data_IF_482565396331
#
_entry.id   IF_482565396331
#
_cell.length_a   1.000
_cell.length_b   1.000
_cell.length_c   1.000
_cell.angle_alpha   90.00
_cell.angle_beta   90.00
_cell.angle_gamma   90.00
#
_symmetry.space_group_name_H-M   'P 1'
#
loop_
_entity.id
_entity.type
_entity.pdbx_description
1 polymer ?
#
# COMPACT_ATOMS: atom_id res chain seq x y z
N UNK A 1 7.07 -33.56 -11.49
CA UNK A 1 7.89 -31.88 -11.54
C UNK A 1 7.42 -31.37 -13.49
N UNK A 2 8.21 -31.66 -14.68
CA UNK A 2 7.96 -31.79 -16.20
C UNK A 2 6.47 -31.90 -16.08
N UNK A 3 5.39 -32.67 -16.19
CA UNK A 3 3.93 -32.71 -16.48
C UNK A 3 3.53 -32.22 -15.44
N UNK A 4 3.26 -31.47 -14.75
CA UNK A 4 2.58 -30.76 -14.00
C UNK A 4 3.14 -29.28 -14.43
N UNK A 5 3.67 -28.86 -14.84
CA UNK A 5 4.17 -27.13 -15.92
C UNK A 5 3.87 -27.45 -17.05
N UNK A 6 3.87 -28.63 -17.95
CA UNK A 6 3.17 -28.52 -19.43
C UNK A 6 1.37 -28.54 -19.21
N UNK A 7 1.12 -29.21 -17.79
CA UNK A 7 -0.35 -29.20 -17.56
C UNK A 7 -0.94 -27.68 -17.59
N UNK A 8 -0.54 -26.66 -16.46
CA UNK A 8 -0.26 -25.47 -16.59
C UNK A 8 -0.46 -24.90 -17.80
N UNK A 9 0.50 -25.05 -18.38
CA UNK A 9 0.61 -24.51 -20.11
C UNK A 9 -0.42 -24.94 -20.43
N UNK A 10 -1.01 -25.88 -20.95
CA UNK A 10 -2.22 -26.31 -21.49
C UNK A 10 -3.60 -25.68 -20.78
N UNK A 11 -3.30 -26.13 -19.92
CA UNK A 11 -4.41 -25.05 -18.95
C UNK A 11 -4.94 -23.23 -19.31
N UNK A 12 -3.56 -23.01 -19.30
CA UNK A 12 -3.45 -21.67 -20.12
C UNK A 12 -3.59 -20.91 -21.43
N UNK A 13 -3.40 -21.84 -22.11
CA UNK A 13 -3.33 -21.49 -23.70
C UNK A 13 -5.30 -22.16 -23.97
N UNK A 14 -5.51 -23.11 -22.98
CA UNK A 14 -7.25 -23.37 -23.15
C UNK A 14 -7.86 -22.00 -22.78
N UNK A 15 -7.39 -20.96 -21.59
CA UNK A 15 -8.15 -20.01 -21.23
C UNK A 15 -8.11 -19.07 -22.16
N UNK A 16 -7.34 -19.02 -23.47
CA UNK A 16 -7.45 -17.74 -24.63
C UNK A 16 -6.82 -16.43 -24.10
N UNK A 17 -6.70 -15.44 -25.08
CA UNK A 17 -6.84 -14.25 -24.64
C UNK A 17 -6.72 -13.57 -23.30
N UNK A 18 -7.86 -13.56 -23.12
CA UNK A 18 -7.87 -13.30 -21.31
C UNK A 18 -7.46 -13.20 -20.39
N UNK A 19 -6.55 -14.38 -20.02
CA UNK A 19 -5.91 -14.91 -19.75
C UNK A 19 -4.08 -14.03 -19.52
N UNK A 20 -4.26 -13.44 -20.42
CA UNK A 20 -2.62 -12.21 -20.35
C UNK A 20 -3.41 -11.53 -19.48
N UNK A 21 -4.46 -10.34 -19.55
CA UNK A 21 -4.71 -9.06 -18.80
C UNK A 21 -5.39 -9.55 -17.48
N UNK A 22 -5.38 -10.69 -17.11
CA UNK A 22 -5.86 -11.66 -16.10
C UNK A 22 -4.49 -11.52 -15.45
N UNK A 23 -3.76 -12.11 -16.04
CA UNK A 23 -1.90 -12.41 -15.17
C UNK A 23 -1.85 -10.87 -14.81
N UNK A 24 -2.40 -9.62 -15.54
CA UNK A 24 -1.42 -8.66 -15.31
C UNK A 24 -2.11 -8.37 -14.21
N UNK A 25 -3.81 -8.02 -14.12
CA UNK A 25 -4.55 -7.79 -12.78
C UNK A 25 -3.85 -8.55 -11.54
N UNK A 26 -3.43 -9.58 -11.45
CA UNK A 26 -3.25 -10.42 -10.57
C UNK A 26 -1.49 -9.82 -10.05
N UNK A 27 -0.61 -9.34 -10.69
CA UNK A 27 0.62 -9.16 -10.78
C UNK A 27 0.54 -7.76 -9.72
N UNK A 28 -0.42 -6.84 -10.85
CA UNK A 28 -0.40 -5.61 -10.07
C UNK A 28 -1.41 -5.41 -8.76
N UNK A 29 -2.28 -6.35 -8.33
CA UNK A 29 -2.87 -6.14 -7.18
C UNK A 29 -1.97 -6.81 -5.97
N UNK A 30 -1.26 -8.13 -6.46
CA UNK A 30 0.34 -8.36 -5.93
C UNK A 30 1.16 -7.74 -5.14
N UNK A 31 1.75 -6.62 -6.49
CA UNK A 31 2.65 -5.92 -6.35
C UNK A 31 2.15 -4.24 -5.62
N UNK A 32 1.06 -3.60 -5.86
CA UNK A 32 0.83 -3.05 -5.23
C UNK A 32 -0.06 -3.12 -3.88
N UNK A 33 -0.41 -4.61 -3.60
CA UNK A 33 -0.71 -4.66 -2.07
C UNK A 33 0.52 -5.04 -1.64
N UNK A 34 1.37 -5.19 -1.87
CA UNK A 34 2.49 -5.88 -0.97
C UNK A 34 3.52 -4.29 -0.77
N UNK A 35 3.81 -3.43 -1.90
CA UNK A 35 4.78 -2.44 -1.53
C UNK A 35 3.68 -1.67 -0.43
N UNK A 36 2.10 -1.34 -0.30
CA UNK A 36 1.47 -0.67 0.43
C UNK A 36 1.37 -2.04 2.04
N UNK A 37 1.58 -2.83 2.16
CA UNK A 37 1.82 -3.63 3.13
C UNK A 37 3.01 -3.38 3.79
N UNK A 38 4.15 -2.94 3.02
CA UNK A 38 5.46 -2.61 3.23
C UNK A 38 5.74 -1.27 4.22
N UNK A 39 5.24 -0.38 3.26
CA UNK A 39 4.84 0.96 3.80
C UNK A 39 4.19 0.86 4.73
N UNK A 40 2.90 0.34 5.07
CA UNK A 40 2.17 0.27 6.40
C UNK A 40 3.17 -0.36 7.49
N UNK A 41 3.72 -1.32 7.24
CA UNK A 41 4.70 -1.98 8.72
C UNK A 41 5.46 -1.50 8.94
N UNK A 42 6.45 -0.92 7.61
CA UNK A 42 7.45 0.78 8.30
C UNK A 42 6.77 1.98 8.98
N UNK A 43 5.61 2.57 8.46
CA UNK A 43 5.30 3.62 9.12
C UNK A 43 4.56 3.33 10.29
N UNK A 44 3.84 2.00 10.45
CA UNK A 44 3.36 2.02 11.63
C UNK A 44 4.08 2.06 13.22
N UNK A 45 5.11 3.16 13.54
CA UNK A 45 5.43 3.24 14.00
C UNK A 45 4.79 2.89 15.55
N UNK A 46 5.22 1.99 16.20
CA UNK A 46 4.83 2.06 17.80
C UNK A 46 4.09 2.95 18.36
N UNK A 47 2.69 2.61 17.96
CA UNK A 47 2.02 3.77 19.12
C UNK A 47 1.75 3.06 20.27
N UNK A 48 2.23 1.90 20.60
CA UNK A 48 2.35 0.66 21.71
C UNK A 48 3.76 1.76 22.62
N UNK A 49 4.25 2.67 22.11
CA UNK A 49 5.18 3.38 22.94
C UNK A 49 4.86 4.38 23.28
N UNK A 50 3.41 4.10 23.85
CA UNK A 50 2.99 5.97 24.16
C UNK A 50 3.44 6.35 25.14
N UNK A 51 4.50 5.54 26.09
CA UNK A 51 4.87 5.85 26.83
C UNK A 51 6.19 6.88 27.34
N UNK A 52 6.96 6.76 26.05
CA UNK A 52 8.16 7.18 25.66
C UNK A 52 8.17 8.61 25.05
N UNK A 53 7.17 9.06 24.41
CA UNK A 53 6.71 10.15 23.64
C UNK A 53 7.28 11.62 24.39
N UNK A 54 7.03 11.56 25.47
CA UNK A 54 7.19 12.83 26.13
C UNK A 54 8.78 12.70 26.26
N UNK A 55 9.45 11.95 26.69
CA UNK A 55 10.90 11.51 26.34
C UNK A 55 11.48 12.25 25.07
N UNK A 56 11.11 11.94 24.20
CA UNK A 56 11.40 12.04 22.80
C UNK A 56 10.91 13.24 21.99
N UNK A 57 10.07 13.95 22.80
CA UNK A 57 9.75 15.65 22.85
C UNK A 57 11.04 16.59 23.53
N UNK A 58 11.52 15.91 24.75
CA UNK A 58 12.12 16.19 25.64
C UNK A 58 14.01 16.20 24.97
N UNK A 59 14.01 15.25 24.63
CA UNK A 59 15.27 14.77 23.78
C UNK A 59 15.01 14.08 22.51
N UNK A 60 15.22 14.49 21.39
CA UNK A 60 14.86 14.61 20.18
C UNK A 60 15.56 12.84 19.82
N UNK A 61 16.70 13.24 20.18
CA UNK A 61 17.72 12.39 19.62
C UNK A 61 17.63 11.18 20.05
N UNK A 62 16.90 10.55 21.45
CA UNK A 62 16.60 9.43 21.41
C UNK A 62 15.51 8.68 20.76
N UNK A 63 14.64 9.01 19.95
CA UNK A 63 13.28 9.38 19.15
C UNK A 63 13.60 8.03 18.09
N UNK A 64 13.17 7.07 17.57
CA UNK A 64 13.41 6.69 16.02
C UNK A 64 13.65 7.83 15.09
N UNK A 65 14.42 6.83 13.93
CA UNK A 65 14.37 8.39 12.84
C UNK A 65 13.50 9.16 12.60
N UNK A 66 12.76 8.49 12.13
CA UNK A 66 10.72 8.62 11.68
C UNK A 66 10.53 10.08 12.43
N UNK A 67 10.13 9.35 13.54
CA UNK A 67 9.95 10.25 14.84
C UNK A 67 10.39 11.46 15.24
N UNK A 68 11.74 11.32 15.18
CA UNK A 68 12.89 12.41 15.56
C UNK A 68 12.62 13.66 14.09
N UNK A 69 12.87 12.87 13.11
CA UNK A 69 12.64 13.85 11.92
C UNK A 69 11.81 14.88 11.83
N UNK A 70 10.02 14.23 12.11
CA UNK A 70 8.70 15.03 12.36
C UNK A 70 8.90 15.69 13.85
N UNK A 71 9.49 14.95 14.79
CA UNK A 71 9.92 15.93 16.01
C UNK A 71 10.52 17.02 15.74
N UNK A 72 11.24 17.26 15.21
CA UNK A 72 12.51 18.33 15.03
C UNK A 72 12.02 19.31 13.80
N UNK A 73 11.38 18.94 12.78
CA UNK A 73 10.96 19.64 11.53
C UNK A 73 9.70 20.13 12.48
N UNK A 74 9.15 19.97 13.40
CA UNK A 74 7.55 20.62 14.27
C UNK A 74 7.90 21.15 15.52
N UNK A 75 9.30 21.06 15.50
CA UNK A 75 9.68 22.24 16.97
C UNK A 75 10.70 22.85 16.55
N UNK A 76 11.11 23.28 15.12
CA UNK A 76 12.55 23.97 14.79
C UNK A 76 11.25 25.15 14.05
N UNK A 77 11.94 26.80 14.69
CA UNK A 77 10.88 27.64 14.48
C UNK A 77 9.40 28.04 14.73
N UNK A 78 9.23 27.12 15.50
CA UNK A 78 8.36 27.36 16.12
C UNK A 78 7.88 28.15 17.10
N UNK A 79 6.83 29.43 17.29
CA UNK A 79 6.71 30.28 18.57
C UNK A 79 5.42 30.36 18.62
N UNK A 80 4.57 29.18 18.57
CA UNK A 80 2.80 28.88 19.01
C UNK A 80 2.48 27.70 18.42
N UNK A 81 1.52 27.32 19.91
CA UNK A 81 0.98 25.76 19.43
C UNK A 81 0.03 25.61 18.56
N UNK A 82 -0.26 26.88 17.64
CA UNK A 82 -1.18 26.74 16.33
C UNK A 82 -0.65 26.20 15.19
N UNK A 83 0.95 26.83 14.74
CA UNK A 83 2.05 26.65 13.76
C UNK A 83 2.41 24.49 14.26
N UNK A 84 2.37 24.35 15.17
CA UNK A 84 2.93 22.96 15.66
C UNK A 84 1.58 21.97 15.40
N UNK A 85 0.49 22.38 15.28
CA UNK A 85 -1.16 21.64 15.04
C UNK A 85 -1.28 21.66 13.76
N UNK A 86 -0.83 22.83 12.91
CA UNK A 86 -0.82 22.75 11.67
C UNK A 86 0.37 22.09 10.54
N UNK A 87 1.51 21.82 10.98
CA UNK A 87 2.61 21.38 10.68
C UNK A 87 2.15 19.65 10.65
N UNK A 88 1.53 19.14 11.78
CA UNK A 88 1.19 17.53 12.06
C UNK A 88 0.31 17.49 11.19
N UNK A 89 -0.84 18.44 11.04
CA UNK A 89 -1.95 17.68 9.75
C UNK A 89 -1.54 18.06 8.62
N UNK A 90 -0.41 19.07 8.22
CA UNK A 90 0.07 18.22 6.61
C UNK A 90 0.86 17.66 6.53
N UNK A 91 1.27 16.84 7.37
CA UNK A 91 1.78 15.20 7.60
C UNK A 91 1.02 14.75 7.32
N UNK A 92 0.43 14.64 8.64
CA UNK A 92 -1.12 13.22 8.49
C UNK A 92 -1.71 13.44 7.32
N UNK A 93 -1.83 14.71 6.27
CA UNK A 93 -2.42 14.64 5.13
C UNK A 93 -1.99 14.22 4.33
N UNK A 94 -0.67 14.76 3.82
CA UNK A 94 0.21 13.87 2.91
C UNK A 94 0.41 12.77 2.82
N UNK A 95 0.49 11.64 3.98
CA UNK A 95 1.22 10.45 4.55
C UNK A 95 -0.77 9.47 4.28
N UNK A 96 -1.59 10.44 4.77
CA UNK A 96 -3.19 9.82 4.58
C UNK A 96 -3.30 9.72 3.15
N UNK A 97 -3.03 11.06 2.37
CA UNK A 97 -3.64 11.32 1.08
C UNK A 97 -2.44 9.83 0.03
N UNK A 98 -1.54 9.58 0.13
CA UNK A 98 -0.67 8.50 -0.50
C UNK A 98 -1.60 7.21 -0.04
N UNK A 99 -1.65 6.84 1.09
CA UNK A 99 -2.38 5.54 1.13
C UNK A 99 -3.31 5.55 0.37
N UNK A 100 -4.87 6.60 0.71
CA UNK A 100 -5.73 6.45 0.00
C UNK A 100 -5.63 6.31 -1.49
N UNK A 101 -4.61 7.22 -2.37
CA UNK A 101 -4.42 6.90 -3.66
C UNK A 101 -4.05 5.60 -4.15
N UNK A 102 -3.24 4.84 -3.06
CA UNK A 102 -2.89 3.51 -3.65
C UNK A 102 -3.96 2.37 -3.07
N UNK A 103 -4.95 2.37 -2.49
CA UNK A 103 -5.82 2.04 -2.03
C UNK A 103 -7.30 2.07 -2.62
N UNK A 104 -7.50 3.14 -3.29
CA UNK A 104 -8.16 3.34 -4.48
C UNK A 104 -8.19 2.27 -5.58
N UNK A 105 -6.78 2.79 -6.12
CA UNK A 105 -6.13 1.79 -7.26
C UNK A 105 -6.21 0.64 -7.23
N UNK A 106 -5.98 -0.05 -5.55
CA UNK A 106 -6.06 -1.29 -5.55
C UNK A 106 -7.35 -2.03 -5.60
N UNK A 107 -8.45 -0.82 -4.61
CA UNK A 107 -9.68 -1.45 -5.00
C UNK A 107 -10.65 -1.58 -6.31
N UNK A 108 -10.11 -0.53 -7.57
CA UNK A 108 -10.18 -0.65 -8.78
C UNK A 108 -9.72 -1.67 -9.20
N UNK A 109 -8.29 -2.49 -9.13
CA UNK A 109 -7.88 -3.41 -10.00
C UNK A 109 -8.74 -4.94 -9.03
N UNK A 110 -9.04 -5.37 -8.20
CA UNK A 110 -9.75 -6.10 -7.56
C UNK A 110 -11.29 -6.18 -8.11
N UNK A 111 -11.77 -4.99 -8.00
CA UNK A 111 -12.96 -5.10 -8.88
C UNK A 111 -13.28 -5.36 -9.78
N UNK A 112 -12.31 -5.09 -10.73
CA UNK A 112 -11.80 -5.56 -12.05
C UNK A 112 -12.16 -6.90 -12.58
N UNK A 113 -11.12 -7.86 -11.07
CA UNK A 113 -10.39 -9.17 -11.40
C UNK A 113 -11.52 -10.17 -11.81
N UNK A 114 -13.06 -9.84 -10.56
CA UNK A 114 -14.27 -11.08 -11.13
C UNK A 114 -14.99 -10.82 -12.48
N UNK A 115 -15.24 -9.60 -12.87
CA UNK A 115 -15.45 -8.99 -14.57
C UNK A 115 -14.75 -9.61 -15.27
N UNK A 116 -13.50 -9.39 -15.58
CA UNK A 116 -12.02 -10.39 -16.74
C UNK A 116 -12.35 -12.09 -16.20
N UNK A 117 -12.61 -12.50 -15.18
CA UNK A 117 -12.88 -13.72 -15.05
C UNK A 117 -14.18 -13.93 -16.17
N UNK A 118 -15.21 -13.66 -15.59
CA UNK A 118 -16.67 -13.72 -16.44
C UNK A 118 -16.36 -13.61 -17.29
N UNK A 119 -15.72 -12.36 -17.93
CA UNK A 119 -15.88 -12.25 -19.41
C UNK A 119 -15.04 -13.49 -20.58
N UNK A 120 -14.41 -13.67 -19.29
CA UNK A 120 -13.42 -15.56 -20.24
C UNK A 120 -14.06 -16.41 -20.59
N UNK A 121 -15.00 -16.66 -19.34
CA UNK A 121 -15.91 -17.94 -19.71
C UNK A 121 -16.87 -17.44 -20.65
N UNK A 122 -17.47 -16.09 -20.53
CA UNK A 122 -18.43 -16.15 -21.85
C UNK A 122 -17.90 -16.31 -23.06
N UNK A 123 -16.38 -15.84 -23.11
CA UNK A 123 -15.47 -15.69 -24.38
C UNK A 123 -15.52 -17.48 -24.71
N UNK A 124 -15.23 -18.66 -23.87
CA UNK A 124 -15.02 -19.53 -23.80
C UNK A 124 -16.37 -20.33 -24.42
N UNK A 125 -17.27 -20.00 -23.57
CA UNK A 125 -18.63 -20.77 -24.20
C UNK A 125 -19.18 -20.25 -25.86
N UNK A 126 -18.92 -19.17 -25.84
CA UNK A 126 -19.22 -18.67 -27.55
C UNK A 126 -18.15 -18.82 -28.86
N UNK A 127 -16.90 -19.27 -27.91
CA UNK A 127 -16.00 -19.75 -28.95
C UNK A 127 -15.98 -21.19 -29.08
#
# INVERSE_FOLDING_TARGET
MFLIITEIFNIWNSGGWVMIPLCLLAVLIYTTGFEMFLFLKEHNLKLDDSKNWQEWIHNPDLAPKQAKEIIRYSQENVSTSKHLRNRFEEIEQTLLHRIDRKLIFLNTLVAAAPLMGLLGTVIGMLG
#
